data_IF_087636384837
#
_entry.id   IF_087636384837
#
_cell.length_a   1.000
_cell.length_b   1.000
_cell.length_c   1.000
_cell.angle_alpha   90.00
_cell.angle_beta   90.00
_cell.angle_gamma   90.00
#
_symmetry.space_group_name_H-M   'P 1'
#
loop_
_entity.id
_entity.type
_entity.pdbx_description
1 polymer ?
#
# COMPACT_ATOMS: atom_id res chain seq x y z
N UNK A 1 -20.84 11.43 -6.16
CA UNK A 1 -20.70 13.00 -5.89
C UNK A 1 -19.59 13.55 -5.48
N UNK A 2 -19.07 14.54 -5.72
CA UNK A 2 -17.61 15.24 -5.87
C UNK A 2 -17.91 16.45 -5.38
N UNK A 3 -16.85 16.99 -4.59
CA UNK A 3 -16.68 18.32 -4.41
C UNK A 3 -15.21 18.67 -4.13
N UNK A 4 -14.97 19.87 -4.74
CA UNK A 4 -13.64 20.52 -5.47
C UNK A 4 -13.47 21.74 -5.73
N UNK A 5 -12.14 22.81 -5.86
CA UNK A 5 -12.10 23.65 -7.00
C UNK A 5 -12.08 23.76 -8.23
N UNK A 6 -13.00 24.11 -8.87
CA UNK A 6 -13.24 24.02 -10.40
C UNK A 6 -11.93 24.76 -11.37
N UNK A 7 -11.17 25.38 -10.45
CA UNK A 7 -9.71 25.96 -10.83
C UNK A 7 -8.44 24.48 -11.01
N UNK A 8 -8.60 23.36 -10.04
CA UNK A 8 -8.19 22.34 -9.90
C UNK A 8 -7.05 22.66 -8.95
N UNK A 9 -7.19 24.03 -7.79
CA UNK A 9 -6.50 24.06 -6.61
C UNK A 9 -6.24 22.98 -5.84
N UNK A 10 -5.62 22.97 -4.54
CA UNK A 10 -5.72 22.03 -3.55
C UNK A 10 -7.18 22.99 -2.59
N UNK A 11 -7.51 21.80 -2.33
CA UNK A 11 -8.46 21.92 -1.16
C UNK A 11 -7.98 21.84 0.25
N UNK A 12 -7.84 23.07 1.27
CA UNK A 12 -7.52 23.02 2.57
C UNK A 12 -8.77 22.58 3.33
N UNK A 13 -8.31 21.82 4.86
CA UNK A 13 -8.74 21.60 5.51
C UNK A 13 -10.25 20.67 5.23
N UNK A 14 -10.07 20.30 3.94
CA UNK A 14 -11.26 19.79 3.24
C UNK A 14 -11.13 18.28 3.10
N UNK A 15 -11.92 17.06 3.70
CA UNK A 15 -11.79 15.81 3.24
C UNK A 15 -12.71 15.20 2.53
N UNK A 16 -12.63 13.76 2.16
CA UNK A 16 -14.07 13.19 2.20
C UNK A 16 -15.24 13.33 3.03
N UNK A 17 -15.00 13.14 4.17
CA UNK A 17 -15.41 13.04 5.34
C UNK A 17 -16.46 13.99 5.49
N UNK A 18 -15.65 15.12 5.69
CA UNK A 18 -15.88 16.71 5.88
C UNK A 18 -16.32 17.52 4.68
N UNK A 19 -15.96 17.11 3.17
CA UNK A 19 -16.43 17.67 2.49
C UNK A 19 -17.72 17.14 1.98
N UNK A 20 -17.52 15.97 0.82
CA UNK A 20 -18.29 15.35 0.41
C UNK A 20 -19.87 14.13 1.32
N UNK A 21 -19.05 13.76 2.26
CA UNK A 21 -20.19 12.98 2.79
C UNK A 21 -21.16 13.60 3.35
N UNK A 22 -21.28 14.49 4.24
CA UNK A 22 -22.19 15.64 4.58
C UNK A 22 -23.30 15.72 3.53
N UNK A 23 -22.69 16.33 2.50
CA UNK A 23 -23.86 16.47 1.34
C UNK A 23 -24.59 14.96 0.37
N UNK A 24 -23.73 14.40 0.46
CA UNK A 24 -24.65 12.91 0.03
C UNK A 24 -25.64 12.08 0.95
N UNK A 25 -25.00 12.52 2.53
CA UNK A 25 -25.80 11.79 3.65
C UNK A 25 -27.42 12.76 3.57
N UNK A 26 -27.16 13.96 3.21
CA UNK A 26 -28.61 15.04 3.55
C UNK A 26 -29.69 14.98 2.00
N UNK A 27 -28.70 14.69 0.65
CA UNK A 27 -29.01 13.89 -0.17
C UNK A 27 -30.37 12.54 0.02
N UNK A 28 -29.50 11.83 0.46
CA UNK A 28 -29.90 10.29 0.10
C UNK A 28 -31.28 10.37 1.46
N UNK A 29 -30.46 11.03 2.45
CA UNK A 29 -31.99 11.17 3.97
C UNK A 29 -33.09 11.62 3.26
N UNK A 30 -33.15 12.84 2.45
CA UNK A 30 -34.22 13.61 1.98
C UNK A 30 -35.32 12.51 0.65
N UNK A 31 -33.88 11.89 -0.26
CA UNK A 31 -34.80 11.11 -1.26
C UNK A 31 -35.37 9.52 -0.40
N UNK A 32 -34.97 9.12 0.64
CA UNK A 32 -35.34 8.39 1.20
C UNK A 32 -36.52 8.77 2.44
N UNK A 33 -37.11 10.12 2.26
CA UNK A 33 -38.17 10.25 3.69
C UNK A 33 -39.19 9.42 2.96
N UNK A 34 -40.02 8.95 4.17
CA UNK A 34 -41.17 7.57 3.75
C UNK A 34 -40.62 6.60 2.94
N UNK A 35 -39.70 6.33 2.46
CA UNK A 35 -39.41 5.19 1.34
C UNK A 35 -38.63 4.15 1.96
N UNK A 36 -38.80 2.98 2.93
CA UNK A 36 -37.99 2.14 3.51
C UNK A 36 -36.32 2.12 2.84
N UNK A 37 -34.96 1.96 2.99
CA UNK A 37 -34.11 1.17 1.74
C UNK A 37 -34.75 -0.33 1.90
N UNK A 38 -34.28 -0.83 0.92
CA UNK A 38 -34.25 -2.35 0.92
C UNK A 38 -33.40 -3.20 0.66
N UNK A 39 -32.67 -3.97 1.32
CA UNK A 39 -31.58 -4.75 0.97
C UNK A 39 -31.26 -5.43 -0.16
N UNK A 40 -30.28 -5.32 -0.26
CA UNK A 40 -29.93 -6.09 -2.16
C UNK A 40 -29.94 -7.59 -2.10
N UNK A 41 -30.91 -7.98 -3.20
CA UNK A 41 -30.63 -9.82 -3.37
C UNK A 41 -29.20 -10.20 -2.98
N UNK A 42 -29.60 -11.00 -1.95
CA UNK A 42 -27.72 -12.17 -2.02
C UNK A 42 -27.67 -12.37 -2.99
N UNK A 43 -26.16 -12.34 -3.25
CA UNK A 43 -25.45 -13.06 -4.23
C UNK A 43 -25.22 -14.45 -4.76
N UNK A 44 -25.94 -15.27 -3.52
CA UNK A 44 -26.29 -16.88 -3.71
C UNK A 44 -26.65 -17.06 -4.20
N UNK A 45 -25.49 -18.22 -5.48
CA UNK A 45 -26.34 -18.70 -6.99
C UNK A 45 -25.78 -17.89 -8.33
N UNK A 46 -25.17 -16.72 -7.83
CA UNK A 46 -24.66 -16.15 -9.05
C UNK A 46 -22.85 -16.03 -8.97
N UNK A 47 -22.87 -17.31 -9.85
CA UNK A 47 -21.45 -17.78 -10.52
C UNK A 47 -20.32 -17.56 -9.66
N UNK A 48 -20.07 -18.52 -9.03
CA UNK A 48 -18.88 -18.44 -7.93
C UNK A 48 -18.72 -17.28 -6.56
N UNK A 49 -19.53 -17.16 -6.13
CA UNK A 49 -19.83 -16.25 -4.84
C UNK A 49 -20.11 -17.07 -3.59
N UNK A 50 -19.33 -16.46 -2.27
CA UNK A 50 -19.69 -17.41 -1.36
C UNK A 50 -19.36 -16.51 -0.38
N UNK A 51 -20.38 -17.08 0.76
CA UNK A 51 -19.79 -16.50 2.30
C UNK A 51 -19.20 -17.04 3.32
N UNK A 52 -18.19 -16.75 3.84
CA UNK A 52 -16.97 -16.76 4.76
C UNK A 52 -17.03 -16.22 6.27
N UNK A 53 -17.09 -16.86 7.37
CA UNK A 53 -17.11 -16.17 8.85
C UNK A 53 -15.51 -15.41 8.60
N UNK A 54 -15.24 -14.27 8.60
CA UNK A 54 -13.88 -13.38 9.06
C UNK A 54 -13.77 -13.19 10.61
N UNK A 55 -12.23 -13.94 10.84
CA UNK A 55 -11.99 -13.54 12.26
C UNK A 55 -10.50 -12.64 11.84
N UNK A 56 -10.94 -11.46 12.21
CA UNK A 56 -9.49 -10.88 12.60
C UNK A 56 -8.29 -10.82 13.49
N UNK A 57 -6.98 -10.46 13.46
CA UNK A 57 -6.23 -10.90 14.44
C UNK A 57 -6.28 -9.82 15.33
N UNK A 58 -5.74 -10.18 16.55
CA UNK A 58 -6.10 -9.54 17.98
C UNK A 58 -7.10 -9.23 18.22
N UNK A 59 -8.00 -9.64 17.26
CA UNK A 59 -9.41 -9.14 17.93
C UNK A 59 -9.95 -7.75 17.29
N UNK A 60 -9.13 -7.14 16.87
CA UNK A 60 -9.11 -5.84 16.18
C UNK A 60 -10.77 -5.20 15.69
N UNK A 61 -11.06 -6.54 14.94
CA UNK A 61 -12.47 -5.79 14.77
C UNK A 61 -13.04 -6.89 15.15
N UNK A 62 -14.65 -7.46 15.23
CA UNK A 62 -15.38 -7.87 15.25
C UNK A 62 -15.73 -9.27 14.35
N UNK A 63 -16.11 -10.46 14.51
CA UNK A 63 -15.77 -11.26 14.10
C UNK A 63 -17.04 -10.96 13.12
N UNK A 64 -17.15 -11.24 11.49
CA UNK A 64 -18.94 -11.02 10.87
C UNK A 64 -18.64 -12.22 9.60
N UNK A 65 -19.29 -12.06 9.05
CA UNK A 65 -19.80 -12.97 8.13
C UNK A 65 -19.24 -11.89 6.58
N UNK A 66 -18.41 -12.41 5.68
CA UNK A 66 -17.92 -11.80 4.50
C UNK A 66 -18.38 -12.25 3.42
N UNK A 67 -18.52 -11.43 2.21
CA UNK A 67 -18.45 -12.57 0.56
C UNK A 67 -17.15 -12.67 0.19
N UNK A 68 -17.08 -13.33 -0.36
CA UNK A 68 -15.88 -13.84 -1.66
C UNK A 68 -16.00 -14.34 -2.94
N UNK A 69 -15.58 -14.05 -3.65
CA UNK A 69 -15.06 -14.73 -4.57
C UNK A 69 -14.49 -16.33 -4.26
N UNK A 70 -15.01 -17.34 -4.76
CA UNK A 70 -14.70 -18.21 -5.07
C UNK A 70 -13.02 -18.76 -5.07
N UNK A 71 -12.27 -19.56 -4.20
CA UNK A 71 -11.20 -19.29 -4.69
C UNK A 71 -10.17 -18.55 -4.04
N UNK A 72 -10.96 -17.24 -3.75
CA UNK A 72 -9.83 -16.13 -3.16
C UNK A 72 -10.77 -15.75 -1.68
N UNK A 73 -10.86 -17.03 -0.44
CA UNK A 73 -11.12 -16.68 0.89
C UNK A 73 -10.05 -16.77 1.87
N UNK A 74 -10.72 -15.93 2.79
CA UNK A 74 -9.74 -16.19 3.81
C UNK A 74 -10.41 -15.56 4.95
N UNK A 75 -10.45 -16.95 5.49
CA UNK A 75 -11.16 -16.80 6.85
C UNK A 75 -10.62 -16.45 8.28
N UNK A 76 -9.36 -15.85 8.12
CA UNK A 76 -8.18 -15.67 9.01
C UNK A 76 -7.43 -14.23 7.94
N UNK A 77 -8.30 -13.04 8.97
CA UNK A 77 -7.94 -11.87 7.93
C UNK A 77 -6.67 -11.59 9.05
N UNK A 78 -5.78 -11.89 9.19
CA UNK A 78 -4.42 -11.86 9.80
C UNK A 78 -3.55 -10.43 9.34
N UNK A 79 -3.95 -9.57 10.43
CA UNK A 79 -4.17 -8.17 9.87
C UNK A 79 -2.13 -7.83 9.06
N UNK A 80 -2.44 -7.90 7.77
CA UNK A 80 -1.71 -7.14 6.83
C UNK A 80 -1.15 -5.74 7.10
N UNK A 81 -0.58 -5.41 8.14
CA UNK A 81 -0.32 -4.80 8.57
C UNK A 81 1.46 -4.89 7.69
N UNK A 82 1.29 -5.65 6.76
CA UNK A 82 2.31 -5.69 5.73
C UNK A 82 1.46 -5.85 4.12
N UNK A 83 1.30 -4.55 3.87
CA UNK A 83 0.91 -4.08 2.77
C UNK A 83 0.74 -5.28 1.55
N UNK A 84 -0.80 -4.74 0.92
CA UNK A 84 -1.52 -5.10 -0.24
C UNK A 84 -0.41 -6.06 -1.29
N UNK A 85 -0.45 -7.39 -1.31
CA UNK A 85 0.06 -8.26 -2.03
C UNK A 85 -0.55 -9.39 -1.78
N UNK A 86 -0.92 -10.37 -3.10
CA UNK A 86 -1.52 -11.86 -2.94
C UNK A 86 -1.04 -12.99 -2.68
N UNK A 87 -1.66 -13.92 -1.84
CA UNK A 87 -1.08 -14.90 -0.75
C UNK A 87 -0.37 -15.97 -1.96
N UNK A 88 0.92 -15.84 -1.44
CA UNK A 88 1.82 -17.07 -2.20
C UNK A 88 2.71 -17.57 -0.97
N UNK A 89 1.93 -18.76 -0.59
CA UNK A 89 3.03 -19.71 0.22
C UNK A 89 4.47 -19.25 0.87
N UNK A 90 4.14 -18.72 2.54
CA UNK A 90 4.80 -18.39 3.59
C UNK A 90 6.22 -19.42 3.34
N UNK A 91 7.21 -19.30 3.06
CA UNK A 91 8.30 -20.61 2.97
C UNK A 91 8.91 -19.98 4.48
N UNK A 92 9.27 -20.65 5.77
CA UNK A 92 9.39 -20.20 7.01
C UNK A 92 11.10 -19.84 6.91
N UNK A 93 11.81 -19.38 5.82
CA UNK A 93 13.05 -18.40 6.33
C UNK A 93 13.23 -17.96 6.99
N UNK A 94 13.04 -17.43 8.16
CA UNK A 94 13.21 -16.33 9.30
C UNK A 94 14.88 -16.08 9.24
N UNK A 95 15.30 -15.34 8.31
CA UNK A 95 16.45 -14.59 8.01
C UNK A 95 16.43 -13.74 6.92
N UNK A 96 16.14 -12.28 6.86
CA UNK A 96 16.21 -11.65 5.83
C UNK A 96 15.34 -10.07 5.84
N UNK A 97 15.61 -9.20 4.76
CA UNK A 97 14.70 -8.11 4.35
C UNK A 97 13.56 -8.48 4.43
N UNK A 98 12.67 -7.60 5.32
CA UNK A 98 11.31 -8.00 5.49
C UNK A 98 10.24 -6.66 4.40
N UNK A 99 10.64 -5.58 4.71
CA UNK A 99 9.98 -4.41 3.46
C UNK A 99 10.03 -4.18 2.60
N UNK A 100 11.03 -5.24 1.82
CA UNK A 100 11.03 -5.19 0.21
C UNK A 100 10.41 -6.62 -0.03
N UNK A 101 9.94 -6.58 -1.14
CA UNK A 101 9.96 -8.02 -2.05
C UNK A 101 11.06 -8.16 -3.25
N UNK A 102 11.35 -9.32 -3.91
CA UNK A 102 11.95 -9.48 -5.25
C UNK A 102 11.20 -8.73 -6.33
N UNK A 103 11.57 -7.77 -6.91
CA UNK A 103 10.96 -7.53 -8.43
C UNK A 103 9.85 -6.12 -7.77
N UNK A 104 10.08 -5.69 -6.67
CA UNK A 104 9.20 -4.57 -6.15
C UNK A 104 9.15 -3.59 -6.98
N UNK A 105 8.41 -2.83 -7.67
CA UNK A 105 8.50 -1.39 -8.42
C UNK A 105 7.82 -0.26 -7.58
N UNK A 106 9.05 0.73 -7.46
CA UNK A 106 9.10 1.95 -6.72
C UNK A 106 8.14 3.33 -7.88
N UNK A 107 7.09 4.34 -7.72
CA UNK A 107 7.11 5.29 -8.64
C UNK A 107 7.21 6.83 -7.63
N UNK A 108 8.43 7.46 -8.65
CA UNK A 108 8.58 8.71 -7.72
C UNK A 108 7.42 9.80 -8.56
N UNK A 109 6.72 9.98 -7.68
CA UNK A 109 5.40 11.16 -7.97
C UNK A 109 6.72 12.77 -7.24
N UNK A 110 5.71 13.35 -9.09
CA UNK A 110 6.79 15.06 -8.81
C UNK A 110 6.53 15.71 -8.25
N UNK A 111 4.80 15.77 -7.76
CA UNK A 111 4.17 16.80 -6.85
C UNK A 111 4.71 16.27 -5.09
N UNK A 112 5.17 15.02 -4.80
CA UNK A 112 5.19 14.57 -3.25
C UNK A 112 6.69 15.17 -2.70
N UNK A 113 6.74 15.91 -2.00
CA UNK A 113 7.54 16.26 -1.37
C UNK A 113 8.88 15.18 -0.93
N UNK A 114 10.22 15.06 -1.45
CA UNK A 114 10.97 13.88 -1.70
C UNK A 114 11.20 13.37 0.03
N UNK A 115 11.13 13.97 0.96
CA UNK A 115 11.20 13.46 2.24
C UNK A 115 9.92 12.69 2.30
N UNK A 116 8.86 12.75 1.70
CA UNK A 116 8.06 12.03 2.33
C UNK A 116 7.94 11.03 1.07
N UNK A 117 9.01 10.99 0.20
CA UNK A 117 8.58 9.81 -1.14
C UNK A 117 9.88 8.83 -0.41
N UNK A 118 10.59 8.76 0.83
CA UNK A 118 11.73 7.70 1.41
C UNK A 118 11.04 6.38 1.75
N UNK A 119 11.83 5.57 1.35
CA UNK A 119 11.45 3.73 1.22
C UNK A 119 12.28 3.25 2.55
N UNK A 120 11.29 2.87 3.48
CA UNK A 120 12.61 2.07 4.82
C UNK A 120 12.56 0.54 4.11
N UNK A 121 14.10 0.63 4.22
CA UNK A 121 14.87 -0.78 4.39
C UNK A 121 14.63 -1.60 5.76
N UNK A 122 14.25 -2.41 6.34
CA UNK A 122 13.55 -3.38 7.53
C UNK A 122 14.08 -4.74 7.20
N UNK A 123 14.68 -5.23 8.12
CA UNK A 123 15.15 -6.60 8.30
C UNK A 123 16.06 -6.63 9.37
N UNK A 124 16.50 -8.08 9.37
CA UNK A 124 17.87 -8.56 10.52
C UNK A 124 18.60 -7.62 10.50
N UNK A 125 19.49 -7.25 11.85
CA UNK A 125 20.48 -6.49 12.02
C UNK A 125 21.51 -7.20 11.41
N UNK A 126 22.24 -6.33 10.37
CA UNK A 126 23.40 -7.01 9.54
C UNK A 126 23.65 -5.58 8.63
N UNK A 127 25.30 -6.22 7.90
CA UNK A 127 25.79 -5.11 6.90
C UNK A 127 24.78 -5.00 5.63
N UNK A 128 23.94 -3.83 5.52
CA UNK A 128 23.25 -3.71 4.16
C UNK A 128 24.16 -3.30 2.90
N UNK A 129 23.77 -4.16 1.81
CA UNK A 129 24.66 -3.40 0.85
C UNK A 129 23.70 -2.84 -0.26
N UNK A 130 23.42 -1.89 -0.48
CA UNK A 130 22.75 -1.05 -1.93
C UNK A 130 23.76 -0.52 -3.22
N UNK A 131 23.46 -1.70 -4.13
CA UNK A 131 24.09 -1.29 -5.70
C UNK A 131 25.76 -1.36 -5.50
N UNK A 132 26.15 -2.16 -4.46
CA UNK A 132 27.45 -2.14 -4.27
C UNK A 132 28.13 -1.89 -2.81
N UNK A 133 27.15 -0.11 -2.54
CA UNK A 133 27.50 0.39 -1.17
C UNK A 133 27.31 -0.03 0.19
N UNK A 134 27.88 -0.49 1.24
CA UNK A 134 27.20 -0.36 2.19
C UNK A 134 26.72 0.39 2.71
N UNK A 135 25.46 0.62 3.52
CA UNK A 135 24.81 1.37 4.04
C UNK A 135 24.44 1.19 5.50
N UNK A 136 25.17 0.38 5.82
CA UNK A 136 25.65 0.34 7.45
C UNK A 136 24.50 -0.99 8.14
N UNK A 137 25.04 -0.87 9.84
CA UNK A 137 24.10 -2.38 10.18
C UNK A 137 23.12 -1.71 11.51
N UNK A 138 22.07 -1.43 10.79
CA UNK A 138 20.89 -0.38 11.28
C UNK A 138 19.74 -1.42 11.13
N UNK A 139 18.85 -1.66 12.31
CA UNK A 139 17.78 -2.81 11.80
C UNK A 139 16.27 -1.40 10.72
N UNK A 140 16.70 -0.38 10.85
CA UNK A 140 15.64 0.61 9.59
C UNK A 140 16.90 1.22 9.09
N UNK A 141 16.74 1.23 7.58
CA UNK A 141 17.64 2.57 6.65
C UNK A 141 16.37 3.28 6.25
N UNK A 142 16.59 4.46 6.34
CA UNK A 142 15.25 5.08 4.96
C UNK A 142 16.32 5.66 4.02
N UNK A 143 15.66 4.99 3.20
CA UNK A 143 16.63 5.55 1.65
C UNK A 143 15.86 6.39 0.86
N UNK A 144 16.26 7.04 0.00
CA UNK A 144 15.49 8.06 -0.74
C UNK A 144 15.90 7.30 -2.31
N UNK A 145 15.00 7.29 -3.12
CA UNK A 145 14.78 5.99 -4.30
C UNK A 145 15.26 7.55 -5.43
N UNK A 146 16.07 6.67 -6.37
CA UNK A 146 16.23 7.28 -7.55
C UNK A 146 16.21 6.90 -8.69
N UNK A 147 15.53 6.64 -9.80
CA UNK A 147 15.61 6.22 -10.93
C UNK A 147 16.43 5.04 -11.14
N UNK A 148 16.10 3.82 -11.69
CA UNK A 148 16.77 2.91 -12.26
C UNK A 148 16.47 1.53 -11.57
N UNK A 149 17.14 0.47 -11.99
CA UNK A 149 17.12 -1.04 -11.01
C UNK A 149 18.42 -0.65 -10.12
N UNK A 150 17.61 -1.24 -8.31
CA UNK A 150 18.66 -1.37 -7.93
C UNK A 150 18.46 -2.73 -7.07
N UNK A 151 19.75 -3.27 -6.08
CA UNK A 151 19.97 -4.68 -5.85
C UNK A 151 20.27 -4.49 -4.58
N UNK A 152 19.52 -4.70 -3.68
CA UNK A 152 19.87 -4.76 -1.80
C UNK A 152 20.19 -6.10 -1.38
N UNK A 153 21.57 -6.29 -0.82
CA UNK A 153 22.10 -7.73 -0.40
C UNK A 153 21.90 -7.62 1.08
N UNK A 154 22.05 -8.66 2.06
CA UNK A 154 22.34 -8.79 3.02
C UNK A 154 22.87 -9.97 3.05
N UNK A 155 24.38 -9.57 3.14
CA UNK A 155 25.60 -10.81 3.70
C UNK A 155 25.73 -11.02 4.76
N UNK A 156 26.08 -12.53 4.97
CA UNK A 156 25.85 -13.18 6.27
C UNK A 156 27.59 -12.42 6.72
N UNK A 157 27.43 -13.38 7.94
CA UNK A 157 28.91 -13.20 8.99
C UNK A 157 29.69 -13.79 8.35
N UNK A 158 29.96 -14.62 7.09
CA UNK A 158 31.53 -15.39 6.22
C UNK A 158 31.34 -14.71 5.05
N UNK A 159 30.66 -13.75 4.74
CA UNK A 159 30.48 -13.19 3.65
C UNK A 159 30.08 -13.90 2.00
N UNK A 160 29.45 -15.10 2.73
CA UNK A 160 28.28 -15.14 1.90
C UNK A 160 27.02 -14.57 1.50
N UNK A 161 26.24 -14.70 0.98
CA UNK A 161 24.72 -13.84 0.29
C UNK A 161 24.07 -14.48 1.17
N UNK A 162 23.15 -13.90 1.72
CA UNK A 162 22.26 -14.31 2.61
C UNK A 162 20.84 -14.37 1.85
N UNK A 163 20.37 -13.11 1.20
CA UNK A 163 19.42 -12.31 0.33
C UNK A 163 20.33 -11.92 -0.27
N UNK A 164 19.03 -11.94 -1.38
CA UNK A 164 19.16 -10.40 -2.51
C UNK A 164 17.61 -10.20 -3.12
N UNK A 165 17.60 -8.81 -2.38
CA UNK A 165 16.31 -8.17 -3.05
C UNK A 165 16.11 -7.47 -4.56
N UNK A 166 15.36 -7.44 -5.38
CA UNK A 166 15.85 -6.66 -6.81
C UNK A 166 14.49 -5.40 -6.48
N UNK A 167 14.96 -4.28 -6.95
CA UNK A 167 13.57 -3.48 -7.43
C UNK A 167 14.16 -2.42 -8.39
N UNK A 168 12.78 -1.81 -8.84
CA UNK A 168 12.77 -0.91 -10.18
C UNK A 168 12.25 0.01 -9.59
N UNK A 169 13.01 1.62 -9.80
CA UNK A 169 12.63 2.90 -9.22
C UNK A 169 11.70 3.30 -10.79
N UNK A 170 10.93 4.07 -10.87
CA UNK A 170 10.16 4.42 -12.17
C UNK A 170 10.53 5.91 -11.76
N UNK A 171 9.37 6.91 -12.85
CA UNK A 171 8.98 8.14 -13.03
C UNK A 171 10.77 9.06 -12.16
N UNK A 172 11.19 10.15 -13.11
CA UNK A 172 11.31 11.40 -12.86
C UNK A 172 12.05 11.77 -14.30
N UNK A 173 10.89 12.75 -14.80
CA UNK A 173 11.20 13.37 -15.48
C UNK A 173 11.70 14.48 -14.62
N UNK A 174 13.35 15.19 -14.96
CA UNK A 174 13.99 16.20 -14.72
C UNK A 174 12.78 17.53 -14.91
N UNK A 175 12.18 17.94 -14.19
CA UNK A 175 11.77 19.74 -14.44
C UNK A 175 12.71 20.25 -15.21
N UNK A 176 12.68 20.31 -16.11
CA UNK A 176 13.61 21.56 -17.11
C UNK A 176 13.34 22.81 -16.45
N UNK A 177 14.62 23.43 -16.26
CA UNK A 177 14.27 25.14 -15.66
C UNK A 177 13.78 25.64 -16.90
N UNK A 178 12.67 26.69 -16.48
CA UNK A 178 11.67 27.07 -17.04
C UNK A 178 12.82 28.46 -17.25
N UNK A 179 13.22 28.57 -18.47
CA UNK A 179 13.98 29.98 -18.98
C UNK A 179 12.90 30.80 -19.48
N UNK A 180 13.14 32.00 -18.02
CA UNK A 180 12.41 33.26 -18.27
C UNK A 180 13.03 33.79 -19.50
N UNK A 181 12.35 34.29 -20.11
CA UNK A 181 12.65 35.00 -21.41
C UNK A 181 12.07 36.39 -21.17
N UNK A 182 13.33 37.23 -21.26
CA UNK A 182 13.16 38.61 -21.15
C UNK A 182 12.69 39.48 -22.61
#
# INVERSE_FOLDING_TARGET
MWVGNASGEAMHGVSGISGAAPVWQALVKYLHEGRPSRPPTEPAGAGGVMRETVRFDAQREPVRDEWFIEGTESAEQLALLRASAPAITADPVRFGITSLRDGSIFAIDPDMPLAAQRVAFEGEPGTWVLDGKRLGAVPRWWWAPWPGRHQLTLPGRNGEVLQTVRVEVRGAGLKSPSIAAR
#
